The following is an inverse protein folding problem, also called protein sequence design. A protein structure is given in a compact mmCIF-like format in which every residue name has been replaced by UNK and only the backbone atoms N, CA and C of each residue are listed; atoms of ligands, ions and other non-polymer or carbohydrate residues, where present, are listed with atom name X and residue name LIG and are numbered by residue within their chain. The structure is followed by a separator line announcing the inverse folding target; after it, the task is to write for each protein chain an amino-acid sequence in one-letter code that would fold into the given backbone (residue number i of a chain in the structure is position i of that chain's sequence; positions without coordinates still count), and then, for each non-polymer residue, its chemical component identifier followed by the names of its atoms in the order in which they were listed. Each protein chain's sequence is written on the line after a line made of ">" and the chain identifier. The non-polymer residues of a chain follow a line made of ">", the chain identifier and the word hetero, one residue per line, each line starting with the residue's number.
data_IF_378194345941
#
_entry.id   IF_378194345941
#
_cell.length_a   1.000
_cell.length_b   1.000
_cell.length_c   1.000
_cell.angle_alpha   90.00
_cell.angle_beta   90.00
_cell.angle_gamma   90.00
#
_symmetry.space_group_name_H-M   'P 1'
#
loop_
_entity.id
_entity.type
_entity.pdbx_description
1 polymer ?
#
# COMPACT_ATOMS: atom_id res chain seq x y z
N UNK A 1 -21.82 -25.52 -15.75
CA UNK A 1 -22.11 -24.02 -15.12
C UNK A 1 -21.82 -23.17 -16.52
N UNK A 2 -22.63 -22.45 -16.47
CA UNK A 2 -22.76 -21.72 -17.40
C UNK A 2 -21.72 -20.27 -17.38
N UNK A 3 -20.68 -20.61 -18.92
CA UNK A 3 -19.97 -20.08 -18.55
C UNK A 3 -20.05 -18.48 -18.26
N UNK A 4 -19.73 -18.12 -17.25
CA UNK A 4 -19.75 -16.36 -16.61
C UNK A 4 -19.14 -15.82 -17.37
N UNK A 5 -19.99 -14.57 -18.17
CA UNK A 5 -20.11 -13.81 -19.30
C UNK A 5 -19.18 -12.94 -19.14
N UNK A 6 -17.74 -12.78 -19.96
CA UNK A 6 -16.85 -12.10 -20.17
C UNK A 6 -16.34 -10.56 -19.88
N UNK A 7 -16.13 -10.28 -18.80
CA UNK A 7 -15.87 -8.93 -18.83
C UNK A 7 -15.45 -8.09 -19.68
N UNK A 8 -16.65 -6.78 -19.81
CA UNK A 8 -15.25 -5.82 -21.10
C UNK A 8 -14.49 -5.12 -20.67
N UNK A 9 -13.89 -4.82 -21.93
CA UNK A 9 -12.17 -3.78 -21.74
C UNK A 9 -13.05 -2.81 -20.64
N UNK A 10 -12.35 -2.32 -20.05
CA UNK A 10 -12.42 -0.74 -19.10
C UNK A 10 -11.44 -0.36 -19.29
N UNK A 11 -10.95 0.95 -20.01
CA UNK A 11 -9.81 1.71 -20.37
C UNK A 11 -9.24 2.64 -18.97
N UNK A 12 -7.98 2.54 -18.61
CA UNK A 12 -7.72 3.56 -17.73
C UNK A 12 -8.42 4.87 -17.99
N UNK A 13 -9.35 5.61 -16.99
CA UNK A 13 -9.64 6.79 -17.04
C UNK A 13 -8.72 7.98 -17.62
N UNK A 14 -8.96 8.95 -18.31
CA UNK A 14 -8.11 9.81 -19.17
C UNK A 14 -7.51 10.95 -18.05
N UNK A 15 -6.90 11.35 -18.66
CA UNK A 15 -5.98 12.90 -17.52
C UNK A 15 -5.61 13.03 -16.61
N UNK A 16 -4.75 11.51 -16.28
CA UNK A 16 -4.93 11.18 -14.43
C UNK A 16 -3.92 10.30 -14.47
N UNK A 17 -2.46 10.72 -14.15
CA UNK A 17 -2.14 9.44 -13.49
C UNK A 17 -2.42 8.48 -12.66
N UNK A 18 -2.40 7.51 -12.41
CA UNK A 18 -3.24 6.64 -11.75
C UNK A 18 -3.16 6.89 -10.20
N UNK A 19 -1.86 7.47 -10.40
CA UNK A 19 -1.88 8.10 -8.57
C UNK A 19 -2.98 8.93 -8.02
N UNK A 20 -3.67 9.72 -8.68
CA UNK A 20 -4.57 10.66 -8.35
C UNK A 20 -6.04 10.55 -8.62
N UNK A 21 -6.22 9.17 -9.18
CA UNK A 21 -7.76 8.49 -9.27
C UNK A 21 -8.06 8.24 -7.95
N UNK A 22 -9.38 8.80 -8.25
CA UNK A 22 -10.54 8.73 -6.65
C UNK A 22 -11.29 7.73 -6.98
N UNK A 23 -11.87 7.28 -6.43
CA UNK A 23 -13.38 6.82 -5.91
C UNK A 23 -14.32 6.76 -7.09
N UNK A 24 -14.92 8.24 -6.87
CA UNK A 24 -15.82 8.35 -7.79
C UNK A 24 -15.30 8.07 -9.66
N UNK A 25 -14.39 8.59 -10.25
CA UNK A 25 -13.82 8.16 -11.04
C UNK A 25 -13.31 6.76 -11.28
N UNK A 26 -13.06 5.87 -10.58
CA UNK A 26 -13.38 4.59 -10.78
C UNK A 26 -14.68 3.72 -10.65
N UNK A 27 -15.50 4.38 -10.28
CA UNK A 27 -16.76 4.47 -10.11
C UNK A 27 -17.24 4.67 -12.07
N UNK A 28 -17.28 6.16 -12.34
CA UNK A 28 -17.56 6.52 -13.49
C UNK A 28 -16.92 5.14 -14.54
N UNK A 29 -15.75 5.01 -14.14
CA UNK A 29 -15.13 3.73 -15.62
C UNK A 29 -15.90 2.71 -15.62
N UNK A 30 -16.63 2.17 -14.12
CA UNK A 30 -16.97 0.91 -14.53
C UNK A 30 -18.68 1.05 -14.61
N UNK A 31 -19.33 2.13 -14.61
CA UNK A 31 -20.60 2.24 -14.94
C UNK A 31 -21.32 2.10 -16.27
N UNK A 32 -20.68 0.88 -16.32
CA UNK A 32 -21.29 -0.10 -17.75
C UNK A 32 -22.14 -0.74 -17.52
N UNK A 33 -23.12 -1.37 -18.65
CA UNK A 33 -24.59 -2.49 -18.64
C UNK A 33 -23.85 -3.41 -18.21
N UNK A 34 -22.57 -3.57 -18.56
CA UNK A 34 -22.23 -5.36 -17.61
C UNK A 34 -22.05 -5.16 -16.46
N UNK A 35 -21.98 -4.27 -15.59
CA UNK A 35 -21.45 -3.81 -14.17
C UNK A 35 -22.70 -3.80 -13.59
N UNK A 36 -23.65 -2.83 -14.54
CA UNK A 36 -24.88 -2.17 -13.79
C UNK A 36 -25.88 -3.76 -13.73
N UNK A 37 -25.76 -4.63 -14.45
CA UNK A 37 -26.58 -5.52 -14.67
C UNK A 37 -25.82 -6.61 -13.17
N UNK A 38 -25.04 -6.85 -13.21
CA UNK A 38 -24.25 -7.43 -11.97
C UNK A 38 -24.41 -7.30 -10.80
N UNK A 39 -24.56 -5.61 -10.50
CA UNK A 39 -24.35 -4.90 -8.95
C UNK A 39 -25.80 -4.09 -8.89
N UNK A 40 -26.60 -4.47 -10.07
CA UNK A 40 -27.73 -4.03 -9.36
C UNK A 40 -28.03 -2.12 -9.81
N UNK A 41 -27.20 -1.83 -10.36
CA UNK A 41 -26.64 -0.08 -10.73
C UNK A 41 -25.97 0.35 -9.34
N UNK A 42 -24.99 -0.87 -8.60
CA UNK A 42 -24.50 -0.47 -7.38
C UNK A 42 -25.47 -0.24 -6.41
N UNK A 43 -26.61 -1.14 -6.18
CA UNK A 43 -27.62 -1.21 -5.07
C UNK A 43 -27.06 -2.08 -4.03
N UNK A 44 -26.84 -3.59 -4.65
CA UNK A 44 -26.36 -4.92 -4.44
C UNK A 44 -24.89 -4.34 -3.80
N UNK A 45 -24.15 -3.83 -4.27
CA UNK A 45 -22.81 -3.54 -4.28
C UNK A 45 -22.33 -2.27 -4.49
N UNK A 46 -21.75 -1.76 -3.70
CA UNK A 46 -21.38 -0.21 -3.68
C UNK A 46 -19.80 -0.20 -4.34
N UNK A 47 -19.62 0.56 -4.73
CA UNK A 47 -18.03 0.90 -5.48
C UNK A 47 -17.02 0.96 -4.36
N UNK A 48 -17.32 1.88 -3.30
CA UNK A 48 -17.02 1.94 -1.77
C UNK A 48 -16.37 0.55 -1.51
N UNK A 49 -17.34 -0.29 -1.10
CA UNK A 49 -17.50 -1.68 -0.88
C UNK A 49 -16.45 -2.32 -1.43
N UNK A 50 -16.52 -2.52 -2.92
CA UNK A 50 -15.54 -3.16 -3.83
C UNK A 50 -14.05 -2.53 -3.10
N UNK A 51 -13.85 -1.05 -3.76
CA UNK A 51 -12.69 -1.02 -3.03
C UNK A 51 -12.01 -1.24 -2.19
N UNK A 52 -13.12 -0.86 -0.56
CA UNK A 52 -12.58 -1.22 0.36
C UNK A 52 -12.09 -2.78 0.52
N UNK A 53 -13.03 -4.05 -0.45
CA UNK A 53 -12.49 -5.31 -0.47
C UNK A 53 -11.13 -5.32 -0.61
N UNK A 54 -11.12 -4.97 -2.41
CA UNK A 54 -9.91 -5.24 -2.93
C UNK A 54 -8.67 -4.78 -2.19
N UNK A 55 -8.88 -3.49 -1.54
CA UNK A 55 -7.12 -3.18 -0.49
C UNK A 55 -7.23 -3.57 0.50
N UNK A 56 -8.42 -4.52 1.24
CA UNK A 56 -8.15 -5.41 2.60
C UNK A 56 -7.68 -6.52 1.84
N UNK A 57 -7.81 -7.01 0.74
CA UNK A 57 -7.39 -8.53 0.26
C UNK A 57 -5.75 -8.69 -0.16
N UNK A 58 -5.61 -7.19 -0.90
CA UNK A 58 -4.13 -6.62 -0.87
C UNK A 58 -2.95 -6.03 0.21
N UNK A 59 -3.67 -6.09 1.00
CA UNK A 59 -2.90 -5.81 2.34
C UNK A 59 -2.33 -6.76 2.89
N UNK A 60 -2.98 -7.73 2.72
CA UNK A 60 -2.35 -8.93 3.27
C UNK A 60 -1.20 -9.60 2.86
N UNK A 61 -1.70 -9.38 0.94
CA UNK A 61 -0.45 -10.12 0.36
C UNK A 61 0.66 -9.41 0.11
N UNK A 62 0.70 -7.74 0.31
CA UNK A 62 1.32 -6.84 0.45
C UNK A 62 2.59 -6.90 1.35
N UNK A 63 1.87 -7.58 2.46
CA UNK A 63 2.36 -7.51 3.72
C UNK A 63 3.77 -9.21 3.48
N UNK A 64 3.17 -10.14 2.88
CA UNK A 64 4.29 -11.26 2.82
C UNK A 64 5.57 -10.85 1.50
N UNK A 65 5.19 -9.77 0.75
CA UNK A 65 6.40 -9.28 0.40
C UNK A 65 7.09 -8.15 0.57
N UNK A 66 7.00 -7.29 1.94
CA UNK A 66 7.66 -6.45 2.64
C UNK A 66 8.91 -6.16 2.51
N UNK A 67 9.87 -7.06 2.61
CA UNK A 67 10.95 -7.52 2.79
C UNK A 67 11.69 -7.43 1.55
N UNK A 68 11.07 -8.09 0.31
CA UNK A 68 11.22 -7.93 -1.03
C UNK A 68 10.96 -6.61 -1.80
N UNK A 69 10.43 -5.78 -1.20
CA UNK A 69 10.50 -4.53 -2.28
C UNK A 69 11.84 -3.42 -1.68
N UNK A 70 12.61 -3.38 -3.20
CA UNK A 70 13.70 -2.29 -2.97
C UNK A 70 12.83 -0.82 -2.72
N UNK A 71 13.25 -0.42 -1.54
CA UNK A 71 12.74 0.46 -0.17
C UNK A 71 11.62 1.57 -0.67
N UNK A 72 10.39 1.03 -0.41
CA UNK A 72 9.05 1.29 -1.06
C UNK A 72 8.75 2.62 -0.89
N UNK A 73 9.68 3.02 0.02
CA UNK A 73 9.98 4.69 0.27
C UNK A 73 10.43 5.42 -0.70
N UNK A 74 11.36 4.93 -1.09
CA UNK A 74 12.13 6.02 -1.89
C UNK A 74 11.21 5.62 -3.24
N UNK A 75 11.14 4.46 -3.84
CA UNK A 75 10.99 4.33 -5.46
C UNK A 75 9.56 3.87 -5.84
N UNK A 76 8.52 3.15 -4.42
CA UNK A 76 7.33 2.78 -4.77
C UNK A 76 7.01 1.67 -5.81
N UNK A 77 5.56 1.19 -5.49
CA UNK A 77 5.47 0.26 -6.13
C UNK A 77 5.49 0.05 -7.78
N UNK A 78 5.24 1.57 -8.71
CA UNK A 78 5.56 1.09 -9.77
C UNK A 78 7.40 1.09 -10.07
N UNK A 79 7.96 0.99 -9.42
CA UNK A 79 8.99 0.83 -10.13
C UNK A 79 9.87 -0.51 -9.41
N UNK A 80 8.87 -1.59 -8.82
CA UNK A 80 9.26 -2.62 -8.23
C UNK A 80 9.58 -3.45 -9.52
N UNK A 81 10.46 -4.62 -9.74
CA UNK A 81 10.72 -5.36 -10.91
C UNK A 81 8.99 -5.81 -11.15
N UNK A 82 9.18 -6.39 -12.57
CA UNK A 82 8.19 -7.05 -12.84
C UNK A 82 7.77 -8.42 -12.57
N UNK A 83 9.24 -9.05 -12.49
CA UNK A 83 8.24 -10.19 -11.39
C UNK A 83 7.72 -10.27 -10.04
N UNK A 84 8.51 -9.43 -8.94
CA UNK A 84 7.85 -9.24 -7.56
C UNK A 84 5.87 -9.20 -7.97
N UNK A 85 5.81 -8.16 -8.85
CA UNK A 85 4.47 -7.10 -9.64
C UNK A 85 3.83 -8.65 -9.41
N UNK A 86 4.39 -9.22 -10.53
CA UNK A 86 3.33 -10.47 -10.78
C UNK A 86 3.09 -11.77 -10.03
N UNK A 87 3.97 -11.96 -8.84
CA UNK A 87 3.78 -12.46 -7.93
C UNK A 87 2.70 -11.99 -7.08
N UNK A 88 3.06 -10.97 -6.47
CA UNK A 88 1.61 -10.46 -5.75
C UNK A 88 0.78 -10.29 -6.64
N UNK A 89 0.39 -10.14 -7.65
CA UNK A 89 -0.52 -10.06 -8.46
C UNK A 89 -1.48 -11.85 -8.23
N UNK A 90 -0.29 -12.85 -8.90
CA UNK A 90 -0.67 -13.81 -8.89
C UNK A 90 -1.74 -14.33 -7.55
N UNK A 91 -0.68 -14.12 -6.39
CA UNK A 91 -1.36 -14.69 -4.97
C UNK A 91 -2.35 -13.85 -4.85
N UNK A 92 -2.88 -12.34 -4.79
CA UNK A 92 -3.69 -11.68 -4.59
C UNK A 92 -5.03 -12.25 -5.53
N UNK A 93 -4.92 -12.40 -7.11
CA UNK A 93 -5.91 -13.35 -7.72
C UNK A 93 -6.17 -14.59 -6.83
N UNK A 94 -5.39 -15.35 -6.50
CA UNK A 94 -5.15 -16.67 -5.86
C UNK A 94 -6.23 -16.22 -4.26
N UNK A 95 -5.77 -15.33 -3.77
CA UNK A 95 -6.84 -15.54 -2.63
C UNK A 95 -7.98 -14.69 -2.54
N UNK A 96 -8.17 -14.06 -3.92
CA UNK A 96 -9.55 -13.72 -4.41
C UNK A 96 -10.73 -14.70 -4.90
N UNK A 97 -9.74 -15.66 -5.70
CA UNK A 97 -10.54 -16.96 -6.07
C UNK A 97 -10.87 -18.15 -5.21
N UNK A 98 -9.94 -18.45 -4.02
CA UNK A 98 -9.96 -18.61 -2.90
C UNK A 98 -11.53 -18.17 -1.79
N UNK A 99 -11.36 -17.21 -1.65
CA UNK A 99 -12.48 -16.21 -0.68
C UNK A 99 -13.92 -16.62 -1.49
N UNK A 100 -14.01 -16.37 -2.85
CA UNK A 100 -15.25 -16.62 -3.37
C UNK A 100 -16.49 -15.92 -3.16
N UNK A 101 -16.19 -14.46 -2.39
CA UNK A 101 -17.03 -13.72 -2.05
C UNK A 101 -17.83 -13.53 -2.82
N UNK A 102 -18.86 -12.40 -3.31
CA UNK A 102 -19.67 -12.18 -4.17
C UNK A 102 -18.82 -10.24 -4.38
N UNK A 103 -18.19 -10.04 -3.18
CA UNK A 103 -16.86 -8.59 -3.61
C UNK A 103 -16.06 -9.32 -4.08
N UNK A 104 -15.84 -10.53 -4.39
CA UNK A 104 -14.47 -11.41 -4.70
C UNK A 104 -14.45 -11.42 -6.19
N UNK A 105 -15.83 -11.92 -6.26
CA UNK A 105 -15.95 -12.41 -8.02
C UNK A 105 -16.30 -11.07 -8.38
N UNK A 106 -17.10 -10.12 -8.23
CA UNK A 106 -17.16 -8.37 -8.63
C UNK A 106 -15.10 -8.03 -8.75
N UNK A 107 -14.61 -8.01 -7.94
CA UNK A 107 -12.93 -7.63 -7.55
C UNK A 107 -12.22 -8.23 -8.84
N UNK A 108 -12.38 -9.53 -9.02
CA UNK A 108 -11.71 -10.34 -9.95
C UNK A 108 -12.50 -10.19 -11.47
N UNK A 109 -13.73 -9.78 -11.49
CA UNK A 109 -14.57 -8.98 -12.75
C UNK A 109 -13.96 -7.96 -13.29
N UNK A 110 -13.38 -6.84 -11.90
CA UNK A 110 -13.03 -5.42 -12.33
C UNK A 110 -11.78 -5.94 -12.85
N UNK A 111 -10.56 -6.68 -12.38
CA UNK A 111 -9.40 -7.20 -12.47
C UNK A 111 -9.26 -7.39 -13.68
N UNK A 112 -9.82 -8.33 -14.30
CA UNK A 112 -9.93 -8.78 -15.57
C UNK A 112 -10.26 -7.93 -16.27
N UNK A 113 -11.18 -6.82 -16.33
CA UNK A 113 -11.38 -5.73 -17.46
C UNK A 113 -10.19 -4.83 -17.78
N UNK A 114 -9.51 -4.68 -16.81
CA UNK A 114 -8.29 -4.16 -16.82
C UNK A 114 -7.14 -4.57 -17.37
N UNK A 115 -7.05 -5.97 -17.28
CA UNK A 115 -5.61 -6.71 -17.76
C UNK A 115 -4.89 -6.23 -18.66
N UNK A 116 -5.81 -6.51 -20.14
CA UNK A 116 -5.10 -5.42 -21.26
C UNK A 116 -4.29 -3.83 -21.19
N UNK A 117 -4.61 -3.14 -20.13
CA UNK A 117 -4.51 -1.70 -19.79
C UNK A 117 -3.69 -1.64 -18.59
N UNK A 118 -2.60 -2.18 -19.05
CA UNK A 118 -1.30 -2.47 -17.77
C UNK A 118 -1.83 -2.80 -16.76
N UNK A 119 -3.19 -3.03 -16.57
CA UNK A 119 -3.60 -3.86 -14.68
C UNK A 119 -3.54 -2.52 -14.00
N UNK A 120 -4.22 -1.37 -14.64
CA UNK A 120 -4.22 -0.12 -13.66
C UNK A 120 -4.80 -0.40 -12.45
N UNK A 121 -6.29 -0.93 -12.49
CA UNK A 121 -6.48 -1.19 -11.73
C UNK A 121 -5.96 -1.64 -10.23
N UNK A 122 -5.25 -2.72 -10.53
CA UNK A 122 -4.28 -3.29 -9.45
C UNK A 122 -3.11 -2.16 -9.37
N UNK A 123 -2.40 -2.07 -10.25
CA UNK A 123 -1.32 -0.68 -9.75
C UNK A 123 -2.13 0.49 -8.96
N UNK A 124 -3.46 0.49 -9.23
CA UNK A 124 -4.24 1.74 -7.70
C UNK A 124 -4.38 1.57 -6.67
N UNK A 125 -4.90 0.25 -7.02
CA UNK A 125 -5.41 -0.50 -5.65
C UNK A 125 -3.62 -0.86 -4.48
N UNK A 126 -2.66 -0.99 -5.28
CA UNK A 126 -1.90 -1.38 -4.43
C UNK A 126 -1.08 -0.30 -4.06
N UNK A 127 -0.50 0.95 -4.56
CA UNK A 127 -0.32 2.17 -4.18
C UNK A 127 -1.46 2.80 -2.96
N UNK A 128 -2.85 2.99 -3.04
CA UNK A 128 -3.18 2.88 -1.92
C UNK A 128 -3.35 2.27 -0.19
N UNK A 129 -3.54 0.97 -0.68
CA UNK A 129 -2.81 -0.21 0.28
C UNK A 129 -1.41 0.08 0.71
N UNK A 130 -0.67 0.41 0.11
CA UNK A 130 0.95 0.92 0.79
C UNK A 130 0.89 2.62 1.06
N UNK A 131 0.22 3.33 0.41
CA UNK A 131 0.19 4.43 1.17
C UNK A 131 -0.51 4.71 3.13
N UNK A 132 -1.48 3.59 2.89
CA UNK A 132 -1.86 3.61 4.32
C UNK A 132 -1.19 2.83 4.78
N UNK A 133 0.03 1.71 4.59
CA UNK A 133 0.35 1.23 5.48
C UNK A 133 1.58 2.24 6.17
N UNK A 134 1.97 2.76 5.67
CA UNK A 134 3.34 3.84 5.55
C UNK A 134 2.32 4.97 6.35
N UNK A 135 1.60 5.44 6.08
CA UNK A 135 1.28 5.97 7.49
C UNK A 135 0.54 4.99 8.81
N UNK A 136 0.22 4.33 8.69
CA UNK A 136 0.32 3.12 9.64
C UNK A 136 1.57 3.12 10.63
N UNK A 137 2.73 3.17 10.04
CA UNK A 137 4.23 3.00 10.84
C UNK A 137 4.21 4.15 11.75
N UNK A 138 4.76 3.88 12.91
CA UNK A 138 5.36 5.39 13.45
C UNK A 138 6.25 5.52 12.99
N UNK A 139 6.56 7.01 12.91
CA UNK A 139 7.76 7.49 12.13
C UNK A 139 9.26 7.12 13.03
N UNK A 140 9.91 6.40 12.45
CA UNK A 140 11.02 5.46 13.42
C UNK A 140 12.39 6.67 12.53
N UNK A 141 12.10 8.10 13.01
CA UNK A 141 12.97 9.27 12.65
C UNK A 141 13.16 10.67 13.86
N UNK A 142 13.47 9.57 15.28
CA UNK A 142 13.65 10.53 16.25
C UNK A 142 14.81 9.47 17.00
N UNK A 143 15.56 8.94 16.07
CA UNK A 143 16.81 8.32 16.96
C UNK A 143 17.98 8.45 16.37
N UNK A 144 18.68 9.29 16.05
CA UNK A 144 20.19 9.59 16.20
C UNK A 144 20.88 10.79 15.83
N UNK A 145 21.36 11.29 17.13
CA UNK A 145 22.28 11.95 17.09
C UNK A 145 22.91 11.62 18.91
N UNK A 146 23.30 10.55 19.67
CA UNK A 146 23.97 10.19 20.38
C UNK A 146 24.95 11.62 21.28
N UNK A 147 24.45 11.52 22.06
CA UNK A 147 25.62 11.69 23.27
C UNK A 147 24.93 11.23 24.20
N UNK A 148 25.69 9.87 24.96
CA UNK A 148 25.55 9.79 26.27
C UNK A 148 25.20 10.46 28.04
N UNK A 149 24.90 9.62 28.79
CA UNK A 149 25.04 10.04 30.29
C UNK A 149 23.88 10.56 30.86
N UNK A 150 23.02 9.63 31.91
CA UNK A 150 22.64 10.09 32.87
C UNK A 150 21.97 11.17 33.72
N UNK A 151 20.76 10.42 34.11
CA UNK A 151 20.72 10.94 35.66
C UNK A 151 20.49 12.60 36.72
N UNK A 152 19.21 12.69 36.60
CA UNK A 152 18.68 13.22 37.73
C UNK A 152 18.40 15.19 38.14
N UNK A 153 17.47 15.17 37.85
CA UNK A 153 16.75 16.35 38.51
C UNK A 153 17.59 17.46 39.39
N UNK A 154 16.67 18.84 38.70
CA UNK A 154 17.10 19.95 39.68
C UNK A 154 17.78 21.40 39.01
N UNK A 155 17.38 22.53 38.65
CA UNK A 155 16.90 23.79 38.94
C UNK A 155 17.95 25.07 38.50
N UNK A 156 18.08 25.41 37.69
CA UNK A 156 18.92 27.21 37.97
C UNK A 156 19.81 27.17 37.70
N UNK A 157 20.32 28.30 36.33
CA UNK A 157 20.92 29.35 36.20
C UNK A 157 22.20 29.47 35.30
N UNK A 158 22.32 30.04 34.85
CA UNK A 158 23.78 30.67 34.44
C UNK A 158 24.95 30.10 33.33
N UNK A 159 25.11 30.86 32.11
CA UNK A 159 26.39 31.12 31.31
C UNK A 159 27.66 30.41 31.67
N UNK A 160 28.72 30.17 30.49
CA UNK A 160 29.52 30.40 30.15
C UNK A 160 30.60 29.13 30.07
N UNK A 161 31.09 28.84 29.58
CA UNK A 161 32.32 28.59 29.00
C UNK A 161 32.95 27.15 29.07
N UNK A 162 33.78 26.83 28.64
CA UNK A 162 35.15 25.62 28.44
C UNK A 162 34.94 24.50 27.60
N UNK A 163 36.02 23.71 26.73
CA UNK A 163 36.38 22.74 25.84
C UNK A 163 36.35 21.35 26.69
N UNK A 164 36.62 19.96 26.08
CA UNK A 164 36.43 18.75 26.02
C UNK A 164 37.66 18.22 26.51
N UNK A 165 37.17 17.20 26.58
CA UNK A 165 38.02 16.25 27.93
C UNK A 165 38.80 15.05 26.80
N UNK A 166 39.51 15.11 26.78
CA UNK A 166 40.98 14.26 26.76
C UNK A 166 41.84 14.24 27.98
N UNK A 167 42.49 12.88 28.35
CA UNK A 167 42.80 12.76 29.85
C UNK A 167 41.60 12.44 30.26
N UNK A 168 41.85 11.05 31.15
CA UNK A 168 43.12 10.23 31.70
C UNK A 168 42.75 8.79 32.49
N UNK A 169 42.69 7.69 31.92
CA UNK A 169 42.33 6.35 32.19
C UNK A 169 43.95 5.94 33.35
N UNK A 170 42.89 5.93 34.64
CA UNK A 170 44.48 5.21 35.69
C UNK A 170 44.36 3.72 35.32
N UNK A 171 45.59 3.46 35.36
CA UNK A 171 46.45 2.40 35.45
C UNK A 171 46.05 1.78 36.59
N UNK A 172 45.87 0.08 36.70
CA UNK A 172 46.47 -0.86 37.68
C UNK A 172 46.86 -0.49 39.46
N UNK A 173 46.67 -1.40 40.05
CA UNK A 173 46.64 -2.83 40.38
C UNK A 173 47.99 -3.02 41.15
N UNK A 174 47.29 -3.65 42.15
CA UNK A 174 48.23 -4.56 43.49
C UNK A 174 47.47 -4.87 44.39
#
# INVERSE_FOLDING_TARGET
>A
MEDEPIPPRIPKPDQLSIHHLNVQQIADAFDVEYYRKRTGSWNNYTIEGATKHMKYMLESVLKLFEDQFEEIESVGFRHQSKIIKDQILHQYISNLEERNSGYSRLALAMLKSTKEDNQWLFLWTAKMVLKNMKRRRPSSTGSSRNTASGGSAYLSGKKKGGLTIEELVNHDGD
#
